data_IF_947567370672
#
_entry.id   IF_947567370672
#
_cell.length_a   1.000
_cell.length_b   1.000
_cell.length_c   1.000
_cell.angle_alpha   90.00
_cell.angle_beta   90.00
_cell.angle_gamma   90.00
#
_symmetry.space_group_name_H-M   'P 1'
#
loop_
_entity.id
_entity.type
_entity.pdbx_description
1 polymer ?
#
# COMPACT_ATOMS: atom_id res chain seq x y z
N UNK A 1 -66.20 56.64 -12.80
CA UNK A 1 -67.03 55.55 -12.04
C UNK A 1 -66.36 54.61 -11.45
N UNK A 2 -65.58 54.81 -10.28
CA UNK A 2 -65.07 53.32 -9.69
C UNK A 2 -63.29 53.12 -10.05
N UNK A 3 -62.51 53.73 -9.23
CA UNK A 3 -61.41 53.01 -8.13
C UNK A 3 -60.76 51.66 -8.64
N UNK A 4 -59.28 51.82 -8.54
CA UNK A 4 -58.68 51.60 -7.66
C UNK A 4 -57.04 51.85 -7.68
N UNK A 5 -56.48 51.98 -7.24
CA UNK A 5 -54.99 52.61 -6.86
C UNK A 5 -54.68 50.61 -5.91
N UNK A 6 -53.93 50.40 -6.89
CA UNK A 6 -52.72 49.35 -5.88
C UNK A 6 -51.59 49.14 -6.34
N UNK A 7 -50.50 49.99 -5.19
CA UNK A 7 -48.60 49.75 -5.51
C UNK A 7 -48.44 48.67 -5.72
N UNK A 8 -47.59 48.34 -6.34
CA UNK A 8 -46.18 47.01 -5.61
C UNK A 8 -45.17 47.76 -6.70
N UNK A 9 -43.97 47.83 -5.64
CA UNK A 9 -43.14 48.14 -5.61
C UNK A 9 -41.89 46.60 -5.62
N UNK A 10 -41.56 46.62 -6.91
CA UNK A 10 -41.02 45.24 -6.87
C UNK A 10 -39.41 45.60 -6.99
N UNK A 11 -38.75 45.28 -5.76
CA UNK A 11 -37.46 45.66 -5.29
C UNK A 11 -36.72 44.51 -6.00
N UNK A 12 -35.75 44.49 -6.88
CA UNK A 12 -35.01 43.79 -7.69
C UNK A 12 -33.49 43.73 -6.92
N UNK A 13 -32.85 43.03 -5.53
CA UNK A 13 -32.11 42.85 -4.98
C UNK A 13 -31.46 41.44 -6.06
N UNK A 14 -30.46 42.44 -7.10
CA UNK A 14 -29.24 41.89 -7.78
C UNK A 14 -28.32 40.90 -6.62
N UNK A 15 -28.38 40.24 -6.16
CA UNK A 15 -27.30 38.95 -5.94
C UNK A 15 -26.38 38.84 -6.51
N UNK A 16 -25.15 39.05 -6.49
CA UNK A 16 -24.52 38.55 -7.67
C UNK A 16 -23.83 37.55 -7.13
N UNK A 17 -24.08 36.35 -7.79
CA UNK A 17 -23.69 35.18 -7.94
C UNK A 17 -22.14 34.94 -8.11
N UNK A 18 -21.05 35.33 -7.42
CA UNK A 18 -19.83 35.12 -7.59
C UNK A 18 -19.56 33.53 -7.71
N UNK A 19 -19.53 33.24 -8.91
CA UNK A 19 -18.94 32.06 -9.44
C UNK A 19 -17.46 31.89 -8.67
N UNK A 20 -17.81 30.97 -7.70
CA UNK A 20 -16.25 30.37 -7.05
C UNK A 20 -15.81 29.35 -7.93
N UNK A 21 -15.65 29.97 -9.01
CA UNK A 21 -14.76 28.41 -9.90
C UNK A 21 -13.29 28.19 -8.98
N UNK A 22 -13.57 27.15 -8.54
CA UNK A 22 -12.26 26.60 -8.10
C UNK A 22 -11.12 26.17 -9.04
N UNK A 23 -10.25 26.97 -8.70
CA UNK A 23 -9.17 26.22 -9.65
C UNK A 23 -8.77 24.78 -9.15
N UNK A 24 -9.07 24.39 -10.49
CA UNK A 24 -8.30 23.67 -10.17
C UNK A 24 -7.27 23.33 -10.65
N UNK A 25 -6.21 23.54 -9.04
CA UNK A 25 -4.65 23.35 -9.48
C UNK A 25 -4.52 22.17 -10.22
N UNK A 26 -3.67 22.27 -11.23
CA UNK A 26 -2.86 21.09 -11.85
C UNK A 26 -1.49 20.80 -10.77
N UNK A 27 -2.09 19.85 -9.97
CA UNK A 27 -1.34 19.00 -8.96
C UNK A 27 0.10 18.63 -10.13
N UNK A 28 1.30 18.90 -9.54
CA UNK A 28 2.57 18.56 -10.27
C UNK A 28 2.62 17.35 -9.84
N UNK A 29 3.09 16.55 -10.60
CA UNK A 29 3.54 14.84 -10.32
C UNK A 29 4.66 14.41 -9.17
N UNK A 30 4.17 13.66 -8.69
CA UNK A 30 5.50 13.32 -7.51
C UNK A 30 5.12 12.46 -6.71
N UNK A 31 5.46 11.84 -5.85
CA UNK A 31 5.74 11.25 -4.58
C UNK A 31 6.55 11.94 -3.60
N UNK A 32 6.26 12.71 -2.74
CA UNK A 32 7.17 13.20 -1.56
C UNK A 32 7.29 12.13 -0.56
N UNK A 33 8.66 12.22 0.06
CA UNK A 33 9.27 11.22 0.84
C UNK A 33 8.89 12.17 2.44
N UNK A 34 7.96 11.38 3.37
CA UNK A 34 7.56 12.01 3.95
C UNK A 34 7.95 11.13 5.75
N UNK A 35 8.84 10.09 5.23
CA UNK A 35 9.40 9.21 6.44
C UNK A 35 10.59 8.23 5.75
N UNK A 36 11.56 8.61 6.52
CA UNK A 36 12.93 7.25 6.17
C UNK A 36 13.54 6.90 6.98
N UNK A 37 13.95 6.10 7.17
CA UNK A 37 14.93 5.25 8.53
C UNK A 37 15.92 4.00 7.53
N UNK A 38 16.98 3.83 8.10
CA UNK A 38 17.85 2.75 7.46
C UNK A 38 18.30 3.47 6.08
N UNK A 39 18.76 2.27 5.45
CA UNK A 39 19.33 2.14 4.19
C UNK A 39 18.83 2.13 2.96
N UNK A 40 17.81 3.34 2.77
CA UNK A 40 17.40 3.23 0.98
C UNK A 40 18.15 3.97 -0.28
N UNK A 41 18.17 3.53 -1.36
CA UNK A 41 18.51 3.43 -2.78
C UNK A 41 17.43 3.66 -3.31
N UNK A 42 17.53 5.35 -4.31
CA UNK A 42 16.89 5.46 -5.03
C UNK A 42 17.90 5.88 -6.24
N UNK A 43 17.24 5.46 -7.24
CA UNK A 43 18.26 5.33 -9.02
C UNK A 43 17.37 5.85 -9.98
N UNK A 44 17.63 7.03 -10.16
CA UNK A 44 17.31 7.62 -11.69
C UNK A 44 18.11 7.73 -13.45
N UNK A 45 17.72 6.70 -14.10
CA UNK A 45 18.68 6.91 -15.24
C UNK A 45 20.16 6.24 -15.03
N UNK A 46 19.86 4.98 -14.15
CA UNK A 46 20.53 4.56 -13.49
C UNK A 46 22.10 5.53 -12.69
N UNK A 47 21.72 6.42 -12.41
CA UNK A 47 22.68 6.94 -11.03
C UNK A 47 21.34 7.34 -9.71
N UNK A 48 22.60 6.96 -8.89
CA UNK A 48 21.80 7.62 -7.44
C UNK A 48 21.03 8.47 -7.30
N UNK A 49 20.04 9.29 -6.24
CA UNK A 49 19.85 10.10 -6.17
C UNK A 49 19.68 10.12 -4.46
N UNK A 50 20.74 11.11 -4.06
CA UNK A 50 20.09 11.51 -2.34
C UNK A 50 18.91 11.55 -2.00
N UNK A 51 18.78 11.16 -0.78
CA UNK A 51 17.38 11.15 0.20
C UNK A 51 17.45 12.39 0.97
N UNK A 52 16.36 12.69 1.56
CA UNK A 52 15.89 13.38 2.59
C UNK A 52 14.67 13.63 2.34
N UNK A 53 14.04 14.06 3.75
CA UNK A 53 12.13 14.32 3.93
C UNK A 53 12.35 15.50 2.98
N UNK A 54 11.19 15.83 2.27
CA UNK A 54 10.72 16.47 1.69
C UNK A 54 10.97 16.08 0.23
N UNK A 55 11.96 15.14 -0.19
CA UNK A 55 12.49 14.51 -1.17
C UNK A 55 11.48 14.37 -2.31
N UNK A 56 11.46 14.63 -3.84
CA UNK A 56 10.49 14.52 -4.66
C UNK A 56 10.64 13.03 -5.84
N UNK A 57 10.36 11.89 -5.37
CA UNK A 57 10.32 10.99 -6.22
C UNK A 57 9.58 11.45 -7.87
N UNK A 58 9.99 10.80 -8.86
CA UNK A 58 9.52 10.87 -10.05
C UNK A 58 9.45 9.53 -11.00
N UNK A 59 8.42 10.44 -12.14
CA UNK A 59 7.94 9.21 -13.20
C UNK A 59 9.86 8.32 -13.24
N UNK A 60 10.14 7.19 -13.62
CA UNK A 60 11.02 6.32 -13.88
C UNK A 60 11.90 6.03 -12.96
N UNK A 61 11.77 6.25 -11.73
CA UNK A 61 12.74 5.79 -10.16
C UNK A 61 12.84 4.89 -9.79
N UNK A 62 13.82 4.16 -9.30
CA UNK A 62 13.64 2.76 -9.05
C UNK A 62 14.00 2.78 -7.13
N UNK A 63 13.49 2.04 -6.29
CA UNK A 63 13.76 2.27 -4.95
C UNK A 63 13.86 0.84 -4.70
N UNK A 64 14.87 0.95 -3.94
CA UNK A 64 15.19 0.04 -2.98
C UNK A 64 15.54 0.01 -2.01
N UNK A 65 14.87 -0.69 -0.69
CA UNK A 65 14.58 -0.13 0.56
C UNK A 65 15.92 -0.68 1.98
N UNK A 66 16.21 -1.74 0.99
CA UNK A 66 17.69 -2.77 1.60
C UNK A 66 17.04 -3.03 3.10
N UNK A 67 18.16 -2.51 4.02
CA UNK A 67 17.36 -3.12 5.87
C UNK A 67 16.54 -1.88 5.95
N UNK A 68 16.57 -0.56 5.35
CA UNK A 68 15.76 0.80 5.67
C UNK A 68 13.78 0.39 5.45
N UNK A 69 12.93 1.45 5.41
CA UNK A 69 11.51 2.33 5.37
C UNK A 69 11.72 3.36 5.22
N UNK A 70 10.64 3.12 3.76
CA UNK A 70 10.22 4.95 3.41
C UNK A 70 8.92 4.69 3.84
N UNK A 71 8.28 6.00 3.79
CA UNK A 71 7.30 6.19 3.56
C UNK A 71 6.47 7.34 2.46
N UNK A 72 6.29 7.45 1.61
CA UNK A 72 5.79 8.30 0.44
C UNK A 72 4.37 8.65 0.13
N UNK A 73 4.19 9.68 0.31
CA UNK A 73 3.12 10.79 0.03
C UNK A 73 2.76 11.12 -1.20
N UNK A 74 1.59 11.37 -2.09
CA UNK A 74 1.09 11.94 -3.23
C UNK A 74 0.33 13.05 -3.07
N UNK A 75 0.65 14.19 -4.01
CA UNK A 75 -0.62 15.27 -3.66
C UNK A 75 -2.27 14.95 -3.25
N UNK A 76 -2.56 13.80 -3.78
CA UNK A 76 -3.45 13.51 -3.71
C UNK A 76 -4.29 12.38 -1.91
N UNK A 77 -3.12 12.96 -1.42
CA UNK A 77 -3.06 12.35 -0.14
C UNK A 77 -3.33 10.94 0.06
N UNK A 78 -2.84 9.63 -0.99
CA UNK A 78 -2.35 8.67 -0.55
C UNK A 78 -0.89 8.66 -0.18
N UNK A 79 -0.90 7.37 0.74
CA UNK A 79 0.14 7.05 1.81
C UNK A 79 0.84 5.72 1.36
N UNK A 80 2.06 5.56 1.53
CA UNK A 80 2.58 4.15 0.86
C UNK A 80 3.76 4.03 1.25
N UNK A 81 3.73 2.96 2.28
CA UNK A 81 4.94 2.56 3.08
C UNK A 81 5.34 1.27 2.32
N UNK A 82 6.90 1.55 2.00
CA UNK A 82 7.53 0.62 1.23
C UNK A 82 8.83 -0.16 2.79
N UNK A 83 8.23 -1.19 2.95
CA UNK A 83 9.16 -2.46 4.44
C UNK A 83 10.21 -2.11 3.94
N UNK A 84 11.21 -2.90 4.53
CA UNK A 84 12.24 -3.34 4.62
C UNK A 84 12.47 -4.43 2.97
N UNK A 85 13.34 -4.38 1.97
CA UNK A 85 13.78 -5.23 1.01
C UNK A 85 12.69 -5.31 0.00
N UNK A 86 12.22 -3.99 -0.12
CA UNK A 86 11.52 -3.72 -1.34
C UNK A 86 12.12 -3.17 -2.95
N UNK A 87 11.52 -3.14 -3.81
CA UNK A 87 12.22 -3.41 -4.73
C UNK A 87 10.85 -2.97 -5.74
N UNK A 88 10.99 -1.38 -6.39
CA UNK A 88 9.96 -0.74 -6.99
C UNK A 88 10.32 0.06 -7.19
N UNK A 89 9.41 0.32 -8.89
CA UNK A 89 9.19 1.37 -9.91
C UNK A 89 8.69 2.44 -9.97
N UNK A 90 8.30 3.65 -10.15
CA UNK A 90 7.46 4.28 -10.36
C UNK A 90 6.94 4.16 -12.41
N UNK A 91 6.02 3.79 -12.22
CA UNK A 91 5.46 3.86 -13.89
C UNK A 91 5.06 4.82 -14.30
N UNK A 92 3.76 5.77 -13.68
CA UNK A 92 3.08 6.85 -13.49
C UNK A 92 2.66 7.36 -12.16
N UNK A 93 2.54 9.07 -12.49
CA UNK A 93 2.48 9.63 -11.42
C UNK A 93 0.94 10.70 -11.95
N UNK A 94 0.57 10.64 -10.72
CA UNK A 94 -0.92 11.55 -11.14
C UNK A 94 -0.93 12.84 -11.44
N UNK A 95 -0.73 14.02 -11.79
CA UNK A 95 -0.63 15.31 -11.92
C UNK A 95 0.11 15.39 -13.67
N UNK A 96 0.28 16.34 -14.25
CA UNK A 96 0.68 17.50 -15.36
C UNK A 96 -0.34 16.33 -17.14
N UNK A 97 -1.55 16.15 -16.43
CA UNK A 97 -2.89 15.84 -17.35
C UNK A 97 -2.53 14.28 -17.14
N UNK A 98 -2.23 13.41 -16.42
CA UNK A 98 -2.35 12.26 -16.31
C UNK A 98 -3.41 11.85 -14.85
N UNK A 99 -4.51 11.34 -15.01
CA UNK A 99 -4.90 10.69 -13.92
C UNK A 99 -4.59 9.76 -13.36
N UNK A 100 -3.06 8.88 -13.49
CA UNK A 100 -2.86 7.68 -13.11
C UNK A 100 -1.60 7.70 -12.07
N UNK A 101 -1.48 7.32 -10.90
CA UNK A 101 -0.67 6.63 -10.14
C UNK A 101 -0.70 5.02 -10.22
N UNK A 102 0.88 4.45 -10.87
CA UNK A 102 1.22 3.55 -10.77
C UNK A 102 2.22 3.03 -10.32
N UNK A 103 2.31 2.06 -9.45
CA UNK A 103 3.84 1.50 -9.29
C UNK A 103 3.80 0.44 -9.37
N UNK A 104 4.83 -0.36 -9.99
CA UNK A 104 5.04 -1.46 -10.43
C UNK A 104 6.26 -2.02 -9.38
N UNK A 105 5.60 -3.07 -8.40
CA UNK A 105 6.46 -3.85 -7.59
C UNK A 105 7.30 -5.12 -8.03
N UNK A 106 8.38 -5.43 -7.70
CA UNK A 106 9.57 -6.29 -7.95
C UNK A 106 9.53 -7.75 -6.79
N UNK A 107 9.70 -6.87 -5.76
CA UNK A 107 9.98 -8.07 -4.79
C UNK A 107 9.40 -6.77 -2.85
N UNK A 108 8.96 -7.43 -2.03
CA UNK A 108 8.64 -6.75 -0.96
C UNK A 108 7.58 -6.48 -0.69
N UNK A 109 7.24 -5.63 0.61
CA UNK A 109 5.95 -5.72 1.34
C UNK A 109 5.46 -3.95 1.09
N UNK A 110 4.58 -3.70 0.68
CA UNK A 110 3.76 -2.29 0.68
C UNK A 110 2.78 -2.00 2.16
N UNK A 111 2.47 -0.94 2.75
CA UNK A 111 1.37 -0.73 3.37
C UNK A 111 0.70 0.15 2.47
N UNK A 112 -0.41 0.16 2.24
CA UNK A 112 -0.83 1.65 1.49
C UNK A 112 -2.12 1.79 1.92
N UNK A 113 -2.32 3.04 2.01
CA UNK A 113 -3.75 4.01 2.64
C UNK A 113 -4.27 4.69 1.59
N UNK A 114 -5.63 4.79 0.50
CA UNK A 114 -5.31 5.38 -0.07
C UNK A 114 -6.74 6.20 -0.04
N UNK A 115 -6.74 7.74 -0.12
CA UNK A 115 -8.00 8.57 -0.42
C UNK A 115 -8.68 7.99 -0.93
N UNK A 116 -10.46 7.90 -1.22
CA UNK A 116 -11.21 7.84 -2.19
C UNK A 116 -11.09 9.15 -3.38
N UNK A 117 -10.46 8.20 -4.30
CA UNK A 117 -10.81 8.42 -5.65
C UNK A 117 -11.69 9.39 -6.47
N UNK A 118 -11.28 10.28 -7.02
CA UNK A 118 -12.52 10.92 -7.95
C UNK A 118 -12.99 9.84 -9.35
N UNK A 119 -13.78 10.26 -10.03
CA UNK A 119 -13.99 9.07 -10.92
C UNK A 119 -13.26 8.69 -12.42
N UNK A 120 -12.35 9.76 -12.34
CA UNK A 120 -11.12 10.00 -13.54
C UNK A 120 -10.15 8.96 -12.99
N UNK A 121 -9.67 9.61 -11.86
CA UNK A 121 -8.26 9.01 -11.10
C UNK A 121 -8.41 7.57 -10.23
N UNK A 122 -7.01 6.91 -10.73
CA UNK A 122 -6.74 5.62 -10.70
C UNK A 122 -5.51 5.53 -9.92
N UNK A 123 -5.46 4.40 -9.17
CA UNK A 123 -4.21 4.11 -8.23
C UNK A 123 -4.34 2.57 -8.37
N UNK A 124 -3.07 2.20 -9.07
CA UNK A 124 -2.74 1.15 -9.55
C UNK A 124 -1.23 0.84 -8.81
N UNK A 125 -0.83 -0.81 -8.63
CA UNK A 125 -0.24 -1.41 -8.07
C UNK A 125 -0.26 -2.54 -9.12
N UNK A 126 1.39 -2.91 -9.67
CA UNK A 126 1.23 -3.60 -10.46
C UNK A 126 2.34 -4.61 -10.05
N UNK A 127 2.54 -5.96 -10.83
CA UNK A 127 3.62 -6.89 -11.18
C UNK A 127 3.58 -7.45 -12.21
N UNK A 128 4.79 -8.31 -12.65
CA UNK A 128 5.08 -9.02 -13.85
C UNK A 128 3.61 -9.52 -14.39
N UNK A 129 2.84 -10.13 -13.20
CA UNK A 129 1.34 -11.18 -13.48
C UNK A 129 -0.06 -10.92 -13.03
N UNK A 130 0.31 -9.67 -12.30
CA UNK A 130 -1.12 -8.77 -11.94
C UNK A 130 -1.11 -7.35 -11.60
N UNK A 131 -1.90 -6.86 -11.79
CA UNK A 131 -2.47 -5.11 -11.71
C UNK A 131 -3.83 -5.05 -10.22
N UNK A 132 -3.16 -4.93 -9.47
CA UNK A 132 -4.44 -4.58 -8.03
C UNK A 132 -4.47 -2.45 -8.69
N UNK A 133 -5.89 -2.47 -8.88
CA UNK A 133 -7.10 -1.13 -9.23
C UNK A 133 -7.12 -1.24 -7.46
N UNK A 134 -6.78 -0.18 -7.14
CA UNK A 134 -7.36 0.39 -5.76
C UNK A 134 -8.02 1.84 -5.30
N UNK A 135 -9.38 1.76 -5.00
CA UNK A 135 -9.74 3.18 -4.65
C UNK A 135 -10.47 3.10 -3.05
N UNK A 136 -9.99 3.77 -2.19
CA UNK A 136 -10.27 4.11 -0.89
C UNK A 136 -9.76 2.98 -0.32
N UNK A 137 -8.83 2.56 -0.32
CA UNK A 137 -8.89 1.05 0.28
C UNK A 137 -7.11 1.25 1.49
N UNK A 138 -7.48 0.60 2.45
CA UNK A 138 -6.03 0.27 3.40
C UNK A 138 -5.57 -1.20 3.30
N UNK A 139 -4.72 -1.65 2.67
CA UNK A 139 -4.68 -2.48 2.43
C UNK A 139 -2.25 -2.92 2.17
N UNK A 140 -2.61 -4.65 2.46
CA UNK A 140 -0.93 -5.02 1.92
C UNK A 140 -0.87 -5.57 0.77
N UNK A 141 0.39 -5.55 0.14
CA UNK A 141 0.59 -5.94 -0.94
C UNK A 141 1.94 -6.45 -0.41
N UNK A 142 2.28 -7.83 -1.09
CA UNK A 142 3.42 -8.20 -0.51
C UNK A 142 3.79 -9.25 -1.76
N UNK A 143 5.00 -8.75 -2.21
CA UNK A 143 5.95 -10.01 -2.97
C UNK A 143 6.83 -10.64 -2.60
N UNK A 144 7.12 -12.14 -2.48
CA UNK A 144 8.45 -12.77 -2.28
C UNK A 144 8.95 -12.72 -3.69
N UNK A 145 10.37 -13.23 -3.56
CA UNK A 145 11.12 -13.37 -4.24
C UNK A 145 10.64 -15.01 -5.20
N UNK A 146 10.25 -14.97 -6.25
CA UNK A 146 10.05 -16.12 -7.22
C UNK A 146 8.35 -16.41 -6.42
N UNK A 147 8.03 -15.65 -6.19
CA UNK A 147 6.55 -15.83 -5.34
C UNK A 147 5.71 -14.90 -6.21
N UNK A 148 4.30 -14.96 -6.59
CA UNK A 148 3.32 -14.23 -6.77
C UNK A 148 2.64 -13.18 -6.19
N UNK A 149 1.55 -11.93 -6.47
CA UNK A 149 1.33 -11.35 -4.87
C UNK A 149 0.39 -11.75 -4.48
N UNK A 150 0.31 -11.38 -2.75
CA UNK A 150 -0.53 -11.69 -1.93
C UNK A 150 -0.80 -10.53 -1.12
N UNK A 151 -2.53 -10.30 -1.46
CA UNK A 151 -3.21 -9.02 -1.02
C UNK A 151 -3.89 -8.93 0.27
N UNK A 152 -3.39 -8.21 1.45
CA UNK A 152 -4.49 -8.22 2.25
C UNK A 152 -5.24 -6.72 2.42
N UNK A 153 -6.73 -6.86 2.44
CA UNK A 153 -7.20 -5.83 2.59
C UNK A 153 -8.30 -5.49 3.86
N UNK A 154 -7.57 -4.58 4.73
CA UNK A 154 -8.05 -4.18 6.22
C UNK A 154 -9.23 -3.18 5.71
N UNK A 155 -9.23 -2.55 4.91
CA UNK A 155 -10.67 -1.51 4.95
C UNK A 155 -10.87 -1.30 3.48
N UNK A 156 -11.72 -1.03 2.78
CA UNK A 156 -12.28 -1.24 1.18
C UNK A 156 -12.12 -2.17 0.88
N UNK A 157 -11.69 -2.20 -0.75
CA UNK A 157 -11.92 -2.94 -2.06
C UNK A 157 -10.59 -2.93 -2.91
N UNK A 158 -10.02 -4.04 -3.14
CA UNK A 158 -9.09 -4.25 -4.27
C UNK A 158 -9.56 -5.10 -5.45
N UNK A 159 -9.31 -4.25 -6.57
CA UNK A 159 -9.74 -5.68 -8.00
C UNK A 159 -8.54 -5.62 -8.51
N UNK A 160 -8.24 -6.83 -8.25
CA UNK A 160 -7.33 -7.62 -9.07
C UNK A 160 -7.18 -8.19 -10.53
N UNK A 161 -6.79 -8.06 -11.81
CA UNK A 161 -6.35 -8.42 -12.63
C UNK A 161 -5.11 -9.37 -12.86
N UNK A 162 -4.98 -10.22 -13.33
CA UNK A 162 -4.12 -11.25 -13.61
C UNK A 162 -3.39 -10.80 -15.06
N UNK A 163 -2.35 -10.99 -15.16
CA UNK A 163 -1.45 -10.46 -16.16
C UNK A 163 -0.66 -11.49 -16.71
N UNK A 164 -0.47 -11.77 -18.28
CA UNK A 164 0.56 -12.82 -19.23
C UNK A 164 1.76 -12.13 -18.69
N UNK A 165 2.52 -13.57 -18.00
CA UNK A 165 3.84 -13.02 -18.05
C UNK A 165 4.82 -13.02 -19.08
N UNK A 166 4.94 -11.71 -19.78
CA UNK A 166 5.54 -11.99 -21.27
C UNK A 166 7.02 -11.98 -20.89
N UNK A 167 7.99 -13.07 -21.31
CA UNK A 167 9.44 -12.94 -21.23
C UNK A 167 10.29 -12.44 -22.02
N UNK A 168 11.34 -11.88 -21.95
CA UNK A 168 12.12 -10.78 -22.60
C UNK A 168 12.31 -11.69 -23.93
N UNK A 169 12.26 -12.81 -23.83
CA UNK A 169 13.11 -13.97 -25.20
C UNK A 169 11.93 -13.53 -26.19
N UNK A 170 10.67 -13.21 -26.36
CA UNK A 170 9.76 -12.68 -27.24
C UNK A 170 9.70 -11.49 -27.21
N UNK A 171 9.72 -11.02 -29.02
CA UNK A 171 9.60 -9.59 -29.37
C UNK A 171 8.23 -9.16 -28.97
N UNK A 172 7.89 -8.14 -27.68
CA UNK A 172 6.58 -7.83 -27.10
C UNK A 172 5.76 -7.25 -28.63
N UNK A 173 6.15 -6.84 -29.76
CA UNK A 173 5.17 -6.08 -30.68
C UNK A 173 4.78 -7.70 -31.61
N UNK A 174 5.85 -8.72 -31.46
CA UNK A 174 5.15 -9.84 -32.06
C UNK A 174 3.94 -10.46 -31.74
N UNK A 175 3.99 -10.68 -30.09
CA UNK A 175 3.02 -11.14 -29.53
C UNK A 175 1.76 -10.24 -29.87
N UNK A 176 2.34 -8.85 -29.60
CA UNK A 176 0.53 -7.76 -29.33
C UNK A 176 -0.34 -8.13 -30.16
N UNK A 177 0.37 -8.66 -31.63
CA UNK A 177 -0.19 -8.41 -32.81
C UNK A 177 -1.26 -9.86 -32.73
N UNK A 178 -0.28 -10.47 -31.65
CA UNK A 178 -1.14 -11.87 -32.26
C UNK A 178 -2.59 -12.28 -31.56
N UNK A 179 -3.79 -12.83 -32.47
CA UNK A 179 -5.15 -12.49 -32.40
C UNK A 179 -5.30 -13.64 -30.84
N UNK A 180 -4.47 -14.75 -30.55
CA UNK A 180 -4.78 -15.60 -29.43
C UNK A 180 -4.08 -15.06 -27.95
N UNK A 181 -3.17 -14.38 -28.52
CA UNK A 181 -2.79 -13.55 -27.21
C UNK A 181 -3.60 -12.19 -26.85
N UNK A 182 -4.42 -10.91 -27.74
CA UNK A 182 -5.30 -10.23 -27.35
C UNK A 182 -6.55 -11.35 -26.62
N UNK A 183 -7.03 -12.45 -27.56
CA UNK A 183 -8.03 -13.15 -26.63
C UNK A 183 -7.69 -13.72 -25.20
N UNK A 184 -6.33 -13.87 -25.23
CA UNK A 184 -5.98 -14.33 -23.64
C UNK A 184 -5.82 -12.74 -22.72
N UNK A 185 -5.35 -12.37 -23.49
CA UNK A 185 -5.29 -11.10 -22.53
C UNK A 185 -6.45 -10.49 -22.78
N UNK A 186 -7.81 -10.02 -22.94
CA UNK A 186 -8.95 -9.86 -22.79
C UNK A 186 -9.95 -10.76 -21.49
N UNK A 187 -9.33 -12.23 -22.02
CA UNK A 187 -9.97 -12.89 -20.90
C UNK A 187 -9.33 -12.81 -19.56
N UNK A 188 -8.28 -12.46 -19.34
CA UNK A 188 -7.90 -11.97 -18.19
C UNK A 188 -7.96 -10.77 -17.41
N UNK A 189 -8.45 -9.88 -18.28
CA UNK A 189 -9.14 -8.61 -18.13
C UNK A 189 -10.10 -8.63 -17.64
N UNK A 190 -11.31 -9.24 -18.61
CA UNK A 190 -12.82 -9.95 -17.95
C UNK A 190 -12.79 -11.07 -16.52
N UNK A 191 -11.61 -11.33 -16.05
CA UNK A 191 -11.68 -12.15 -15.15
C UNK A 191 -11.09 -11.42 -13.44
N UNK A 192 -11.66 -10.13 -13.13
CA UNK A 192 -11.37 -9.31 -12.13
C UNK A 192 -11.78 -10.13 -11.25
N UNK A 193 -10.59 -9.83 -9.73
CA UNK A 193 -11.08 -10.68 -8.65
C UNK A 193 -10.71 -9.66 -7.69
N UNK A 194 -12.02 -9.55 -7.02
CA UNK A 194 -12.89 -8.05 -6.04
C UNK A 194 -12.11 -8.88 -4.32
N UNK A 195 -11.28 -8.05 -4.02
CA UNK A 195 -10.84 -8.69 -2.96
C UNK A 195 -11.45 -7.54 -1.58
N UNK A 196 -12.28 -7.75 -0.56
CA UNK A 196 -12.85 -6.71 0.29
C UNK A 196 -12.28 -7.00 1.59
N UNK A 197 -12.64 -6.06 2.36
CA UNK A 197 -12.16 -5.69 3.55
C UNK A 197 -12.35 -7.53 4.15
N UNK A 198 -11.35 -7.66 4.86
CA UNK A 198 -10.93 -9.08 5.87
C UNK A 198 -10.70 -9.84 5.15
N UNK A 199 -10.84 -9.54 3.69
CA UNK A 199 -10.40 -10.79 2.50
C UNK A 199 -8.49 -10.63 2.35
N UNK A 200 -8.22 -11.67 1.74
CA UNK A 200 -7.05 -12.09 1.46
C UNK A 200 -7.13 -13.00 0.51
N UNK A 201 -6.09 -12.23 -0.77
CA UNK A 201 -5.73 -13.01 -2.40
C UNK A 201 -4.43 -13.63 -2.13
N UNK A 202 -3.82 -14.67 -2.44
CA UNK A 202 -2.91 -15.41 -3.11
C UNK A 202 -2.39 -15.24 -4.59
N UNK A 203 -1.82 -15.19 -5.12
CA UNK A 203 -1.77 -15.93 -6.78
C UNK A 203 -1.10 -16.54 -7.32
N UNK A 204 -1.35 -18.66 -7.10
CA UNK A 204 -0.51 -19.58 -6.78
C UNK A 204 0.03 -19.51 -7.82
N UNK A 205 1.54 -20.12 -7.90
CA UNK A 205 2.37 -20.73 -8.98
C UNK A 205 1.83 -21.35 -9.96
N UNK A 206 0.69 -21.90 -9.86
CA UNK A 206 0.12 -23.03 -11.25
C UNK A 206 -0.45 -22.04 -12.07
N UNK A 207 -0.51 -20.68 -11.39
CA UNK A 207 -0.93 -19.47 -12.58
C UNK A 207 0.04 -19.29 -13.37
N UNK A 208 1.61 -18.82 -13.54
CA UNK A 208 2.73 -18.75 -14.02
C UNK A 208 2.82 -19.79 -15.24
N UNK A 209 2.80 -21.08 -14.84
CA UNK A 209 2.75 -22.57 -15.06
C UNK A 209 2.04 -22.37 -16.70
N UNK A 210 0.26 -22.06 -16.48
CA UNK A 210 -0.86 -22.60 -17.35
C UNK A 210 -0.28 -21.49 -18.29
N UNK A 211 -0.18 -20.32 -17.88
CA UNK A 211 0.14 -18.99 -18.65
C UNK A 211 1.48 -19.28 -19.30
N UNK A 212 2.24 -19.60 -19.18
CA UNK A 212 3.28 -19.89 -20.02
C UNK A 212 3.10 -21.20 -21.19
N UNK A 213 2.24 -22.24 -20.70
CA UNK A 213 1.80 -23.28 -21.49
C UNK A 213 0.93 -22.36 -22.85
N UNK A 214 0.15 -21.62 -22.35
CA UNK A 214 -1.07 -20.71 -23.25
C UNK A 214 0.37 -19.68 -24.60
N UNK A 215 1.21 -19.15 -23.64
CA UNK A 215 2.19 -18.58 -24.34
C UNK A 215 2.98 -19.22 -25.47
N UNK A 216 3.30 -20.26 -24.83
CA UNK A 216 3.99 -21.12 -25.79
C UNK A 216 3.42 -21.87 -27.01
N UNK A 217 2.35 -21.66 -27.10
CA UNK A 217 1.09 -22.07 -28.28
C UNK A 217 0.37 -21.22 -29.01
N UNK A 218 0.74 -19.89 -29.11
CA UNK A 218 -0.35 -18.89 -29.29
C UNK A 218 -0.83 -19.23 -31.04
N UNK A 219 0.74 -19.67 -32.08
CA UNK A 219 0.40 -20.19 -33.47
C UNK A 219 -0.52 -21.01 -33.51
N UNK A 220 -0.70 -22.28 -32.45
CA UNK A 220 -1.39 -23.53 -32.68
C UNK A 220 -2.96 -23.27 -33.23
N UNK A 221 -3.29 -23.42 -34.42
CA UNK A 221 -4.70 -23.45 -34.28
C UNK A 221 -5.92 -23.98 -33.65
N UNK A 222 -5.24 -25.32 -32.31
CA UNK A 222 -6.09 -25.19 -31.38
C UNK A 222 -6.28 -25.05 -30.56
N UNK A 223 -5.31 -23.88 -29.91
CA UNK A 223 -5.29 -23.42 -28.91
C UNK A 223 -6.26 -22.12 -28.54
N UNK A 224 -7.48 -21.79 -29.52
CA UNK A 224 -8.82 -21.16 -28.88
C UNK A 224 -9.32 -21.66 -27.88
N UNK A 225 -9.46 -23.16 -28.05
CA UNK A 225 -10.32 -23.99 -27.12
C UNK A 225 -9.55 -24.05 -25.93
N UNK A 226 -8.56 -24.15 -25.58
CA UNK A 226 -7.44 -23.99 -24.57
C UNK A 226 -7.82 -22.38 -23.72
N UNK A 227 -7.82 -21.91 -24.35
CA UNK A 227 -7.80 -20.70 -24.01
C UNK A 227 -9.36 -20.23 -23.29
N UNK A 228 -10.43 -20.99 -23.73
CA UNK A 228 -11.64 -20.98 -23.18
C UNK A 228 -11.58 -21.88 -22.04
N UNK A 229 -10.93 -23.10 -21.84
CA UNK A 229 -10.95 -24.03 -20.61
C UNK A 229 -10.13 -22.97 -19.70
N UNK A 230 -9.36 -22.46 -19.72
CA UNK A 230 -8.47 -21.75 -19.21
C UNK A 230 -8.84 -20.88 -17.90
N UNK A 231 -10.31 -20.20 -18.45
CA UNK A 231 -11.12 -19.70 -17.75
C UNK A 231 -11.64 -20.39 -16.41
N UNK A 232 -11.98 -21.54 -16.23
CA UNK A 232 -11.93 -22.67 -15.38
C UNK A 232 -10.95 -22.72 -14.20
N UNK A 233 -9.92 -22.90 -14.85
CA UNK A 233 -8.72 -22.89 -14.06
C UNK A 233 -8.37 -22.20 -13.63
N UNK A 234 -8.39 -20.75 -13.89
CA UNK A 234 -7.87 -19.38 -13.42
C UNK A 234 -8.65 -19.50 -12.11
N UNK A 235 -9.31 -19.81 -11.83
CA UNK A 235 -10.08 -19.74 -10.34
C UNK A 235 -9.75 -20.52 -9.25
N UNK A 236 -9.07 -21.37 -9.79
CA UNK A 236 -7.92 -22.24 -8.94
C UNK A 236 -6.90 -21.67 -8.85
N UNK A 237 -6.09 -20.64 -9.74
CA UNK A 237 -4.50 -19.87 -9.81
C UNK A 237 -4.48 -18.82 -8.78
N UNK A 238 -5.93 -19.14 -8.02
CA UNK A 238 -5.90 -17.67 -6.91
C UNK A 238 -6.92 -18.36 -5.92
N UNK A 239 -5.67 -18.17 -4.54
CA UNK A 239 -6.42 -18.52 -3.39
C UNK A 239 -6.63 -17.72 -2.42
N UNK A 240 -8.19 -17.22 -2.71
CA UNK A 240 -9.11 -16.50 -1.93
C UNK A 240 -9.56 -16.44 -0.57
N UNK A 241 -9.31 -15.79 0.53
CA UNK A 241 -10.19 -16.06 2.10
C UNK A 241 -10.13 -15.32 2.65
N UNK A 242 -10.62 -15.20 4.09
CA UNK A 242 -10.72 -14.51 5.15
C UNK A 242 -9.53 -14.73 6.10
N UNK A 243 -8.94 -13.12 6.42
CA UNK A 243 -7.92 -13.44 7.41
C UNK A 243 -8.32 -12.79 8.72
N UNK A 244 -7.70 -13.06 9.94
CA UNK A 244 -8.62 -12.59 11.27
C UNK A 244 -6.82 -11.53 10.93
N UNK A 245 -7.49 -9.89 11.84
CA UNK A 245 -6.49 -8.99 11.73
C UNK A 245 -5.55 -9.58 13.15
N UNK A 246 -4.58 -9.45 12.59
CA UNK A 246 -3.11 -9.33 13.04
C UNK A 246 -2.79 -8.19 14.20
N UNK A 247 -3.28 -7.94 15.17
CA UNK A 247 -2.99 -6.65 15.88
C UNK A 247 -1.42 -6.16 15.53
N UNK A 248 -0.28 -6.37 15.29
CA UNK A 248 0.64 -5.92 14.59
C UNK A 248 0.56 -5.77 13.75
N UNK A 249 0.50 -6.09 12.51
CA UNK A 249 -0.05 -5.83 11.01
C UNK A 249 -1.15 -4.36 11.67
N UNK A 250 -2.18 -4.16 12.35
CA UNK A 250 -2.85 -3.15 12.45
C UNK A 250 -2.39 -1.92 13.12
N UNK A 251 -1.56 -2.31 13.88
CA UNK A 251 -0.40 -1.26 14.45
C UNK A 251 0.65 -0.55 13.88
N UNK A 252 0.77 -1.55 12.41
CA UNK A 252 1.82 -0.96 11.71
C UNK A 252 0.73 -0.36 10.70
N UNK A 253 -0.38 -0.55 10.45
CA UNK A 253 -1.12 0.35 9.66
C UNK A 253 -1.53 1.37 10.12
N UNK A 254 -1.66 1.72 11.62
CA UNK A 254 -2.06 2.46 12.30
C UNK A 254 -1.21 3.96 12.19
N UNK A 255 -0.01 3.24 12.48
CA UNK A 255 1.26 4.05 12.22
C UNK A 255 1.94 4.36 10.87
N UNK A 256 0.98 4.37 9.94
CA UNK A 256 1.16 5.05 8.33
C UNK A 256 -0.33 5.85 8.23
N UNK A 257 1.39 7.18 9.02
CA UNK A 257 0.48 8.40 9.24
C UNK A 257 0.43 9.10 7.59
N UNK A 258 -0.29 10.21 7.30
CA UNK A 258 0.08 11.07 6.35
C UNK A 258 0.31 12.42 6.81
N UNK A 259 1.32 13.15 6.24
CA UNK A 259 1.63 14.77 6.54
C UNK A 259 0.56 15.64 5.91
N UNK A 260 0.14 16.72 6.14
CA UNK A 260 -0.55 18.20 5.57
C UNK A 260 -0.17 18.17 3.99
N UNK A 261 -1.38 18.03 3.98
CA UNK A 261 -1.08 17.98 2.15
C UNK A 261 -0.37 19.77 1.29
N UNK A 262 -0.45 20.59 2.28
CA UNK A 262 0.21 21.68 1.53
C UNK A 262 1.49 21.88 1.85
N UNK A 263 2.23 20.92 2.19
CA UNK A 263 3.39 20.60 2.44
C UNK A 263 4.04 19.51 1.38
N UNK A 264 3.52 18.92 1.10
CA UNK A 264 3.35 17.83 0.10
C UNK A 264 3.16 19.15 -1.08
N UNK A 265 2.89 19.52 -1.40
CA UNK A 265 2.36 20.39 -2.64
C UNK A 265 3.47 21.66 -2.67
N UNK A 266 3.61 22.07 -1.69
CA UNK A 266 5.02 22.71 -1.18
C UNK A 266 6.38 21.98 -1.87
N UNK A 267 6.53 20.75 -1.59
CA UNK A 267 7.89 20.18 -2.11
C UNK A 267 7.75 19.90 -3.52
N UNK A 268 6.50 19.16 -3.83
CA UNK A 268 5.95 19.34 -5.09
C UNK A 268 6.51 20.60 -6.30
N UNK A 269 6.66 21.63 -5.64
CA UNK A 269 6.40 22.78 -5.96
C UNK A 269 8.13 23.72 -5.92
N UNK A 270 9.22 22.52 -5.37
CA UNK A 270 10.64 22.57 -4.80
C UNK A 270 10.91 23.50 -4.06
N UNK A 271 10.09 23.75 -3.11
CA UNK A 271 10.12 24.55 -1.58
C UNK A 271 10.78 23.08 -0.91
N UNK A 272 12.07 23.49 -0.01
CA UNK A 272 12.63 22.77 1.13
C UNK A 272 12.23 23.01 2.31
N UNK A 273 11.14 21.51 2.38
CA UNK A 273 10.57 21.63 3.83
C UNK A 273 10.56 20.39 4.57
N UNK A 274 11.83 20.26 4.50
CA UNK A 274 12.42 18.84 5.49
C UNK A 274 12.38 18.70 7.18
N UNK A 275 12.08 20.25 7.45
CA UNK A 275 12.05 20.16 8.83
C UNK A 275 10.67 19.96 9.37
N UNK A 276 9.65 20.41 8.32
CA UNK A 276 8.28 21.07 8.74
C UNK A 276 7.43 19.50 8.75
N UNK A 277 8.07 18.80 7.47
CA UNK A 277 7.29 17.62 7.31
C UNK A 277 7.87 16.89 8.24
N UNK A 278 8.97 16.37 8.94
CA UNK A 278 9.20 16.10 10.00
C UNK A 278 8.70 16.20 11.32
N UNK A 279 8.20 17.59 11.66
CA UNK A 279 7.72 17.77 12.78
C UNK A 279 6.26 17.61 12.91
N UNK A 280 5.36 17.86 11.29
CA UNK A 280 4.45 17.32 11.53
C UNK A 280 4.15 15.77 11.11
N UNK A 281 4.82 14.97 10.86
CA UNK A 281 5.13 13.68 10.41
C UNK A 281 5.14 13.06 12.42
N UNK A 282 6.29 13.95 12.84
CA UNK A 282 6.33 13.20 14.58
C UNK A 282 5.06 13.62 15.27
N UNK A 283 4.42 14.48 15.19
CA UNK A 283 3.10 14.97 15.79
C UNK A 283 1.78 13.78 15.25
N UNK A 284 1.48 13.41 14.21
CA UNK A 284 0.62 12.18 13.80
C UNK A 284 1.24 10.95 14.21
N UNK A 285 2.54 10.71 14.33
CA UNK A 285 2.59 9.40 14.65
C UNK A 285 2.42 8.95 16.43
N UNK A 286 3.29 10.24 16.73
CA UNK A 286 2.44 10.29 18.65
C UNK A 286 1.08 9.94 18.72
N UNK A 287 0.42 10.60 18.40
CA UNK A 287 -1.22 10.77 18.14
C UNK A 287 -1.37 8.87 17.89
N UNK A 288 -0.53 8.63 16.63
CA UNK A 288 -0.82 6.93 16.33
C UNK A 288 -0.54 6.32 17.41
N UNK A 289 0.60 6.03 18.55
CA UNK A 289 1.16 5.51 19.12
C UNK A 289 0.43 5.63 20.29
N UNK A 290 -0.43 6.68 20.99
CA UNK A 290 -1.19 7.33 22.30
C UNK A 290 -2.50 6.42 22.20
N UNK A 291 -2.85 5.96 20.87
CA UNK A 291 -4.03 5.29 19.71
C UNK A 291 -3.57 3.47 20.55
N UNK A 292 -2.66 3.48 19.70
CA UNK A 292 -2.30 1.97 20.03
C UNK A 292 -2.09 1.76 21.52
N UNK A 293 -1.50 2.57 22.15
CA UNK A 293 -1.29 2.52 23.79
C UNK A 293 -2.59 1.87 24.68
N UNK A 294 -3.43 2.98 24.19
CA UNK A 294 -5.13 2.75 24.78
C UNK A 294 -5.30 1.46 24.22
N UNK A 295 -5.90 1.16 23.21
CA UNK A 295 -6.20 0.02 22.15
C UNK A 295 -5.41 -1.24 23.01
N UNK A 296 -3.74 -1.19 23.00
CA UNK A 296 -3.21 -2.54 23.99
C UNK A 296 -3.56 -2.51 25.12
N UNK A 297 -3.34 -1.46 26.00
CA UNK A 297 -3.63 -1.44 27.69
C UNK A 297 -5.16 -1.90 27.69
N UNK A 298 -6.31 -1.72 26.87
CA UNK A 298 -7.64 -2.01 26.88
C UNK A 298 -7.73 -3.83 26.85
N UNK A 299 -6.70 -4.19 26.31
CA UNK A 299 -6.37 -6.13 25.98
C UNK A 299 -6.39 -6.33 27.64
N UNK A 300 -5.81 -5.77 28.29
CA UNK A 300 -5.59 -6.70 30.18
C UNK A 300 -4.91 -7.94 29.87
N UNK A 301 -3.73 -7.60 28.76
CA UNK A 301 -2.93 -8.92 29.17
C UNK A 301 -2.05 -9.18 30.01
N UNK A 302 -2.38 -9.59 31.16
CA UNK A 302 -1.43 -9.95 32.18
C UNK A 302 -0.44 -11.22 32.20
N UNK A 303 -0.72 -12.02 31.53
CA UNK A 303 0.41 -13.09 31.32
C UNK A 303 0.77 -13.23 30.05
N UNK A 304 2.12 -14.10 30.01
CA UNK A 304 2.60 -14.17 29.09
C UNK A 304 2.22 -15.45 27.66
N UNK A 305 1.21 -15.94 28.31
CA UNK A 305 0.16 -17.01 27.46
C UNK A 305 -0.68 -16.46 26.52
N UNK A 306 -1.26 -15.33 27.19
CA UNK A 306 -2.11 -14.21 26.81
C UNK A 306 -1.63 -13.15 25.73
N UNK A 307 -0.82 -12.91 25.99
CA UNK A 307 0.21 -12.26 24.70
C UNK A 307 0.49 -12.67 24.08
N UNK A 308 1.33 -14.07 24.08
CA UNK A 308 1.71 -14.90 22.80
C UNK A 308 0.07 -15.35 22.03
N UNK A 309 -0.85 -15.85 22.80
CA UNK A 309 -2.11 -16.03 21.92
C UNK A 309 -2.83 -14.92 21.47
N UNK A 310 -2.80 -13.38 22.04
CA UNK A 310 -3.13 -12.37 21.44
C UNK A 310 -2.17 -11.75 20.11
N UNK A 311 -1.15 -11.38 20.47
CA UNK A 311 0.19 -10.98 19.77
C UNK A 311 0.74 -12.21 18.58
N UNK A 312 -0.12 -13.63 18.40
CA UNK A 312 0.93 -14.88 18.14
C UNK A 312 2.39 -15.04 18.28
N UNK A 313 2.93 -14.07 18.97
CA UNK A 313 4.54 -13.86 19.36
C UNK A 313 4.76 -13.20 20.88
N UNK A 314 5.85 -14.00 21.15
CA UNK A 314 6.17 -13.87 22.48
C UNK A 314 7.66 -13.90 22.37
N UNK A 315 8.12 -12.46 22.92
CA UNK A 315 9.75 -11.94 23.06
C UNK A 315 10.34 -11.56 24.21
N UNK A 316 11.79 -11.11 24.35
CA UNK A 316 11.84 -10.22 25.76
C UNK A 316 12.61 -9.29 24.86
N UNK A 317 12.36 -8.51 25.14
CA UNK A 317 13.07 -6.85 25.04
C UNK A 317 13.95 -6.96 25.84
N UNK A 318 15.50 -6.76 25.85
CA UNK A 318 16.43 -6.59 27.36
C UNK A 318 16.77 -5.21 27.00
N UNK A 319 17.27 -4.25 27.69
CA UNK A 319 17.14 -2.95 28.06
C UNK A 319 19.09 -2.81 28.32
N UNK A 320 19.03 -2.28 27.85
CA UNK A 320 21.01 -1.38 28.59
C UNK A 320 21.10 -1.37 30.05
N UNK A 321 19.65 -0.71 30.74
CA UNK A 321 19.83 -0.68 32.09
C UNK A 321 19.22 -2.15 32.43
N UNK A 322 19.65 -3.27 32.11
CA UNK A 322 19.18 -4.56 32.19
C UNK A 322 18.38 -4.66 32.78
N UNK A 323 16.75 -4.07 32.93
CA UNK A 323 15.41 -4.35 32.67
C UNK A 323 14.80 -5.37 31.99
N UNK A 324 14.49 -6.28 31.92
CA UNK A 324 13.77 -7.18 30.47
C UNK A 324 12.16 -7.52 30.97
N UNK A 325 11.75 -6.81 29.64
CA UNK A 325 10.09 -6.97 29.23
C UNK A 325 9.99 -7.87 28.33
N UNK A 326 9.16 -9.13 29.27
CA UNK A 326 9.10 -10.33 28.72
C UNK A 326 7.61 -9.79 28.33
N UNK A 327 7.17 -10.23 26.72
CA UNK A 327 5.82 -9.38 25.71
C UNK A 327 5.85 -9.60 24.04
N UNK A 328 5.45 -8.44 23.61
CA UNK A 328 5.49 -8.50 22.36
C UNK A 328 5.66 -7.16 21.89
N UNK A 329 6.78 -6.92 20.19
CA UNK A 329 6.95 -5.82 20.00
C UNK A 329 5.93 -5.38 19.06
N UNK A 330 4.68 -4.63 19.27
CA UNK A 330 3.21 -3.76 18.60
C UNK A 330 3.49 -3.38 17.31
N UNK A 331 4.27 -2.36 17.86
CA UNK A 331 5.41 -1.28 16.39
C UNK A 331 6.16 -0.94 16.74
N UNK A 332 7.09 -0.95 15.85
CA UNK A 332 8.35 -0.22 15.34
C UNK A 332 8.14 0.43 14.67
N UNK A 333 8.66 2.13 14.70
CA UNK A 333 9.02 2.65 13.51
C UNK A 333 9.74 3.89 14.18
N UNK A 334 10.88 3.94 13.18
CA UNK A 334 11.88 4.52 13.08
C UNK A 334 12.64 4.33 14.25
N UNK A 335 13.05 5.00 15.64
CA UNK A 335 13.61 4.62 16.85
C UNK A 335 12.70 4.89 18.05
N UNK A 336 11.33 5.09 17.66
CA UNK A 336 9.67 4.78 18.66
C UNK A 336 9.43 2.96 18.76
N UNK A 337 9.72 2.17 19.85
CA UNK A 337 9.15 1.07 19.60
C UNK A 337 7.85 0.87 20.81
N UNK A 338 7.01 0.39 20.00
CA UNK A 338 5.83 -0.22 21.18
C UNK A 338 5.39 -1.87 22.04
N UNK A 339 5.82 -1.64 23.32
CA UNK A 339 5.99 -3.29 23.79
C UNK A 339 4.79 -3.69 24.79
N UNK A 340 3.97 -4.51 24.36
CA UNK A 340 3.13 -5.10 25.31
C UNK A 340 3.61 -6.01 26.19
N UNK A 341 3.91 -5.69 27.26
CA UNK A 341 4.55 -6.48 28.78
C UNK A 341 3.83 -7.10 29.46
N UNK A 342 4.14 -8.45 30.31
CA UNK A 342 3.60 -8.62 31.34
C UNK A 342 3.54 -8.00 32.54
N UNK A 343 4.33 -6.32 32.66
CA UNK A 343 4.69 -5.49 33.65
C UNK A 343 3.57 -4.64 32.79
N UNK A 344 3.02 -4.19 32.03
CA UNK A 344 2.62 -3.07 31.66
C UNK A 344 2.88 -2.50 29.84
N UNK A 345 2.67 -1.84 29.32
CA UNK A 345 3.14 -1.07 28.14
C UNK A 345 3.80 -0.05 28.52
N UNK A 346 4.91 0.03 27.45
CA UNK A 346 5.95 1.10 27.38
C UNK A 346 6.22 1.09 26.02
N UNK A 347 6.55 2.57 26.06
CA UNK A 347 7.05 2.98 24.38
C UNK A 347 8.58 3.34 24.70
N UNK A 348 9.07 2.96 24.14
CA UNK A 348 10.63 2.15 24.14
C UNK A 348 11.12 3.46 23.31
N UNK A 349 12.62 4.14 22.98
CA UNK A 349 13.54 4.59 22.25
C UNK A 349 14.52 3.41 22.03
N UNK A 350 14.32 2.71 20.63
CA UNK A 350 15.50 1.75 20.23
C UNK A 350 16.68 1.67 20.71
N UNK A 351 17.26 2.90 20.84
CA UNK A 351 18.73 2.74 21.64
C UNK A 351 19.10 2.57 23.17
N UNK A 352 17.45 2.41 23.92
CA UNK A 352 17.25 2.03 24.80
C UNK A 352 17.51 0.74 24.96
N UNK A 353 17.18 -0.17 24.08
CA UNK A 353 17.40 -1.70 23.79
C UNK A 353 18.38 -2.54 23.65
N UNK A 354 18.76 -3.05 23.93
CA UNK A 354 20.34 -4.18 23.90
C UNK A 354 20.12 -4.83 23.35
N UNK A 355 19.22 -5.52 23.19
CA UNK A 355 18.74 -7.02 21.81
C UNK A 355 17.18 -6.99 22.18
N UNK A 356 16.96 -7.84 21.29
CA UNK A 356 15.75 -8.43 21.68
C UNK A 356 15.65 -9.90 21.10
N UNK A 357 15.12 -10.67 22.04
CA UNK A 357 15.30 -12.23 21.88
C UNK A 357 13.76 -12.66 21.77
N UNK A 358 13.59 -13.39 20.41
CA UNK A 358 12.62 -14.38 19.89
C UNK A 358 12.58 -15.44 20.61
N UNK A 359 11.22 -15.84 21.38
CA UNK A 359 10.72 -17.58 22.03
C UNK A 359 10.39 -18.19 20.59
N UNK A 360 10.97 -18.94 20.59
CA UNK A 360 10.89 -19.93 19.03
C UNK A 360 9.53 -20.70 19.81
N UNK A 361 8.56 -21.04 19.81
CA UNK A 361 7.68 -22.22 20.02
C UNK A 361 7.37 -22.91 19.31
N UNK A 362 7.70 -24.14 19.55
CA UNK A 362 7.59 -25.49 19.13
C UNK A 362 5.89 -25.55 18.73
N UNK A 363 5.68 -25.52 17.24
CA UNK A 363 4.74 -25.58 16.29
C UNK A 363 4.04 -26.82 17.24
N UNK A 364 3.06 -27.24 17.65
CA UNK A 364 2.37 -29.02 18.00
C UNK A 364 1.13 -28.69 17.07
N UNK A 365 2.02 -29.49 15.65
CA UNK A 365 0.68 -29.79 15.15
C UNK A 365 0.10 -31.03 15.60
N UNK A 366 -1.36 -30.81 16.09
CA UNK A 366 -2.28 -31.44 15.76
C UNK A 366 -2.26 -33.03 14.98
N UNK A 367 -1.55 -33.45 14.88
CA UNK A 367 -2.10 -34.76 14.02
C UNK A 367 -3.70 -34.59 13.63
N UNK A 368 -4.23 -34.71 12.63
CA UNK A 368 -5.70 -35.18 12.38
C UNK A 368 -5.42 -36.26 12.46
N UNK A 369 -6.90 -36.76 13.58
CA UNK A 369 -6.77 -38.70 13.89
C UNK A 369 -8.16 -38.54 12.77
#
# INVERSE_FOLDING_TARGET
MNRKLFLLFLIVTFIGSSNFCSKVSKSKPGLVVIFLTGKVDVQRNGKLIPLSLGSVLQKDDTIKTNSGTLDLQTSLGHVIRLKSYTNLSIDSLHGEGSEETSLAVKTGLLLVKTNKLSQKEQFKISTPTAIAGVRGTAFSFEVVQGTLPKIKVYEGMVAMTLKAPVSQEIPADKIAENPNYQKFQKLLEENEIVISEEEEAEVKPEFDQLAQTILNRLDDASIAQSIEKFRNDLVRTVQKGKFERDPRESADLETLVKVNEDLVSGSLDNKYLAKEIEKDQSEKLNIAFDKLESEASAQKLASEEEIQKYYSVLESVHKLDKTVLHGAVVAQVGNTMLVHSTKGIYRLDVSEVEYIQYKNFDVITKKKK
#
